data_IF_673183464450
#
_entry.id   IF_673183464450
#
_cell.length_a   1.000
_cell.length_b   1.000
_cell.length_c   1.000
_cell.angle_alpha   90.00
_cell.angle_beta   90.00
_cell.angle_gamma   90.00
#
_symmetry.space_group_name_H-M   'P 1'
#
loop_
_entity.id
_entity.type
_entity.pdbx_description
1 polymer ?
#
# COMPACT_ATOMS: atom_id res chain seq x y z
N UNK A 1 -5.91 -18.67 36.69
CA UNK A 1 -5.08 -19.24 35.97
C UNK A 1 -3.52 -18.65 36.34
N UNK A 2 -3.42 -19.12 37.39
CA UNK A 2 -2.65 -18.84 38.27
C UNK A 2 -1.16 -19.84 38.20
N UNK A 3 -0.20 -19.50 39.35
CA UNK A 3 1.04 -19.99 39.63
C UNK A 3 0.53 -20.79 40.40
N UNK A 4 0.71 -22.47 40.46
CA UNK A 4 0.54 -22.97 41.80
C UNK A 4 1.67 -22.71 42.83
N UNK A 5 1.33 -22.22 44.05
CA UNK A 5 1.85 -21.73 44.86
C UNK A 5 2.89 -22.58 45.82
N UNK A 6 2.84 -24.23 45.57
CA UNK A 6 3.90 -24.96 45.73
C UNK A 6 4.60 -25.30 44.63
N UNK A 7 4.84 -24.69 43.31
CA UNK A 7 5.56 -24.83 42.29
C UNK A 7 6.00 -23.52 41.87
N UNK A 8 7.32 -22.57 42.05
CA UNK A 8 7.88 -21.39 41.37
C UNK A 8 7.55 -21.42 39.58
N UNK A 9 7.14 -22.44 38.74
CA UNK A 9 6.61 -22.64 37.89
C UNK A 9 5.20 -21.60 37.42
N UNK A 10 5.18 -20.81 37.47
CA UNK A 10 4.23 -19.27 37.16
C UNK A 10 4.57 -19.11 35.14
N UNK A 11 3.73 -19.12 34.59
CA UNK A 11 4.07 -18.08 33.30
C UNK A 11 4.61 -16.55 33.99
N UNK A 12 5.85 -16.39 33.62
CA UNK A 12 6.41 -15.01 33.71
C UNK A 12 6.37 -13.99 32.59
N UNK A 13 5.26 -13.34 32.73
CA UNK A 13 5.05 -12.24 31.91
C UNK A 13 6.06 -11.14 32.11
N UNK A 14 6.06 -11.25 30.59
CA UNK A 14 7.44 -10.01 30.48
C UNK A 14 6.43 -9.04 29.42
N UNK A 15 7.26 -7.55 29.44
CA UNK A 15 6.72 -6.51 28.72
C UNK A 15 7.30 -6.76 26.73
N UNK A 16 6.56 -6.86 26.18
CA UNK A 16 6.97 -7.46 24.93
C UNK A 16 7.96 -6.65 24.68
N UNK A 17 8.44 -5.45 24.73
CA UNK A 17 9.60 -4.68 23.95
C UNK A 17 10.76 -5.26 24.52
N UNK A 18 10.66 -6.20 25.60
CA UNK A 18 11.81 -6.89 26.34
C UNK A 18 11.96 -8.33 25.66
N UNK A 19 11.05 -8.73 25.06
CA UNK A 19 10.57 -9.71 24.52
C UNK A 19 11.43 -9.49 23.04
N UNK A 20 11.39 -8.41 22.37
CA UNK A 20 11.72 -8.08 21.17
C UNK A 20 13.39 -7.80 20.56
N UNK A 21 13.88 -7.48 21.84
CA UNK A 21 15.47 -7.28 21.80
C UNK A 21 16.13 -8.14 21.64
N UNK A 22 17.47 -8.05 20.67
CA UNK A 22 18.27 -9.35 19.57
C UNK A 22 18.74 -9.61 20.95
N UNK A 23 19.02 -11.53 20.86
CA UNK A 23 19.42 -12.64 21.64
C UNK A 23 20.56 -12.03 21.95
N UNK A 24 21.47 -11.70 21.23
CA UNK A 24 23.23 -10.87 21.93
C UNK A 24 22.93 -9.67 22.77
N UNK A 25 21.74 -9.02 22.48
CA UNK A 25 21.59 -7.84 23.78
C UNK A 25 20.75 -8.26 25.10
N UNK A 26 20.56 -9.57 25.45
CA UNK A 26 19.87 -10.08 26.56
C UNK A 26 19.01 -10.59 26.37
N UNK A 27 17.90 -10.24 25.08
CA UNK A 27 16.31 -10.00 24.53
C UNK A 27 16.02 -11.72 24.45
N UNK A 28 15.05 -12.09 23.94
CA UNK A 28 14.18 -13.24 23.10
C UNK A 28 14.67 -13.20 21.56
N UNK A 29 14.51 -11.96 20.82
CA UNK A 29 14.97 -12.35 19.38
C UNK A 29 14.06 -12.13 19.00
N UNK A 30 12.55 -11.83 19.76
CA UNK A 30 11.22 -11.75 18.46
C UNK A 30 10.91 -10.85 17.93
N UNK A 31 10.37 -10.77 16.91
CA UNK A 31 10.15 -10.05 15.62
C UNK A 31 9.48 -8.89 16.47
N UNK A 32 9.73 -7.71 16.64
CA UNK A 32 8.58 -6.41 16.34
C UNK A 32 7.96 -6.32 15.51
N UNK A 33 6.46 -6.88 16.01
CA UNK A 33 5.24 -7.11 15.08
C UNK A 33 4.82 -5.64 14.23
N UNK A 34 5.18 -4.37 14.71
CA UNK A 34 4.62 -3.20 14.50
C UNK A 34 5.39 -2.60 13.03
N UNK A 35 6.87 -2.89 13.93
CA UNK A 35 8.11 -2.25 12.93
C UNK A 35 7.97 -3.41 11.96
N UNK A 36 8.04 -4.77 11.95
CA UNK A 36 7.75 -5.27 10.43
C UNK A 36 6.63 -5.39 9.48
N UNK A 37 5.68 -4.77 10.13
CA UNK A 37 4.19 -4.34 9.59
C UNK A 37 4.57 -2.93 8.54
N UNK A 38 5.46 -2.09 9.30
CA UNK A 38 5.66 -1.01 8.40
C UNK A 38 6.39 -1.43 7.80
N UNK A 39 7.15 -1.92 7.57
CA UNK A 39 8.51 -2.06 6.43
C UNK A 39 7.58 -3.06 5.46
N UNK A 40 6.77 -3.86 5.64
CA UNK A 40 5.45 -4.88 4.65
C UNK A 40 4.82 -3.47 3.70
N UNK A 41 4.60 -2.40 4.82
CA UNK A 41 3.77 -1.52 3.94
C UNK A 41 4.22 -0.84 2.87
N UNK A 42 5.48 -0.25 3.95
CA UNK A 42 6.48 0.45 2.89
C UNK A 42 6.69 -0.11 1.66
N UNK A 43 7.27 -1.43 1.88
CA UNK A 43 7.63 -2.35 0.62
C UNK A 43 6.32 -2.26 -0.33
N UNK A 44 4.87 -2.21 0.03
CA UNK A 44 3.93 -2.46 -0.85
C UNK A 44 3.67 -1.06 -1.42
N UNK A 45 3.83 0.11 -0.68
CA UNK A 45 3.68 1.43 -0.99
C UNK A 45 4.74 1.69 -1.96
N UNK A 46 5.91 1.45 -2.09
CA UNK A 46 7.27 1.29 -2.78
C UNK A 46 6.82 0.86 -4.39
N UNK A 47 6.68 -0.22 -4.00
CA UNK A 47 5.74 -0.84 -5.22
C UNK A 47 4.70 -0.34 -6.45
N UNK A 48 3.79 0.18 -6.00
CA UNK A 48 2.70 0.72 -6.42
C UNK A 48 2.91 2.21 -6.95
N UNK A 49 3.93 2.68 -6.44
CA UNK A 49 4.39 4.16 -6.79
C UNK A 49 5.28 3.86 -8.05
N UNK A 50 6.16 2.74 -7.82
CA UNK A 50 6.99 2.29 -9.02
C UNK A 50 6.29 1.65 -10.50
N UNK A 51 5.15 1.04 -9.61
CA UNK A 51 4.62 0.17 -10.82
C UNK A 51 3.67 1.74 -11.55
N UNK A 52 3.12 2.54 -10.98
CA UNK A 52 2.05 3.87 -11.46
C UNK A 52 3.19 4.32 -12.52
N UNK A 53 4.34 4.68 -11.88
CA UNK A 53 5.60 5.68 -13.23
C UNK A 53 5.96 5.20 -14.16
N UNK A 54 6.22 3.24 -14.60
CA UNK A 54 6.15 2.61 -15.31
C UNK A 54 5.19 2.52 -16.36
N UNK A 55 3.64 2.43 -15.70
CA UNK A 55 2.34 2.60 -16.86
C UNK A 55 2.31 3.95 -17.57
N UNK A 56 2.71 5.15 -16.72
CA UNK A 56 2.31 6.16 -16.89
C UNK A 56 3.30 6.78 -18.03
N UNK A 57 4.82 6.75 -17.98
CA UNK A 57 5.89 6.37 -19.17
C UNK A 57 5.39 5.45 -20.32
N UNK A 58 4.60 4.23 -20.27
CA UNK A 58 4.51 3.42 -21.35
C UNK A 58 3.36 3.63 -22.36
N UNK A 59 2.00 3.65 -21.53
CA UNK A 59 1.26 4.36 -22.11
C UNK A 59 0.30 5.38 -21.63
N UNK A 60 0.89 6.31 -21.49
CA UNK A 60 0.22 7.88 -20.86
C UNK A 60 1.05 8.47 -20.37
N UNK A 61 1.97 8.69 -21.19
CA UNK A 61 3.56 9.81 -20.78
C UNK A 61 2.68 11.51 -20.86
N UNK A 62 1.99 11.86 -21.57
CA UNK A 62 1.60 12.83 -21.53
C UNK A 62 0.00 12.74 -21.16
N UNK A 63 -0.70 12.31 -20.65
CA UNK A 63 -2.16 12.15 -19.92
C UNK A 63 -1.80 11.85 -18.53
N UNK A 64 -3.24 11.43 -18.40
CA UNK A 64 -4.04 10.62 -16.93
C UNK A 64 -4.37 9.11 -17.56
N UNK A 65 -4.08 8.17 -16.63
CA UNK A 65 -5.76 7.19 -16.95
C UNK A 65 -6.20 6.89 -17.66
N UNK A 66 -7.29 7.89 -16.95
CA UNK A 66 -9.01 7.79 -17.52
C UNK A 66 -9.02 8.15 -19.05
N UNK A 67 -7.71 9.12 -19.27
CA UNK A 67 -7.97 9.24 -21.13
C UNK A 67 -6.55 8.19 -21.63
N UNK A 68 -6.57 7.20 -21.09
CA UNK A 68 -5.59 6.42 -21.55
C UNK A 68 -5.63 5.05 -22.93
N UNK A 69 -5.36 5.59 -23.38
CA UNK A 69 -5.95 4.37 -24.80
C UNK A 69 -5.22 2.89 -24.09
N UNK A 70 -5.93 1.97 -25.08
CA UNK A 70 -5.46 0.85 -25.15
C UNK A 70 -4.22 0.18 -25.61
N UNK A 71 -3.99 0.97 -26.90
CA UNK A 71 -3.38 0.66 -27.71
C UNK A 71 -2.52 -0.78 -28.85
N UNK A 72 -1.78 -0.58 -29.87
CA UNK A 72 -1.46 -2.27 -30.08
C UNK A 72 -0.75 -3.07 -29.87
N UNK A 73 -0.40 -3.52 -28.71
CA UNK A 73 0.23 -4.33 -28.06
C UNK A 73 0.66 -4.15 -26.50
N UNK A 74 -0.79 -4.26 -25.83
CA UNK A 74 -0.94 -3.31 -24.19
C UNK A 74 -0.51 -5.27 -23.93
N UNK A 75 0.01 -4.92 -22.30
CA UNK A 75 0.54 -6.19 -21.92
C UNK A 75 -0.86 -6.61 -21.02
N UNK A 76 -0.74 -8.05 -20.74
CA UNK A 76 -2.76 -9.17 -19.73
C UNK A 76 -2.52 -7.94 -18.95
N UNK A 77 -1.86 -7.28 -18.02
CA UNK A 77 -2.20 -6.55 -16.97
C UNK A 77 -2.68 -5.24 -17.37
N UNK A 78 -2.06 -4.46 -18.12
CA UNK A 78 -2.47 -3.24 -18.93
C UNK A 78 -4.38 -3.37 -19.35
N UNK A 79 -4.51 -4.53 -20.29
CA UNK A 79 -5.46 -4.59 -20.64
C UNK A 79 -6.61 -4.75 -19.19
N UNK A 80 -6.37 -5.75 -18.27
CA UNK A 80 -7.45 -5.64 -17.09
C UNK A 80 -7.38 -4.13 -16.57
N UNK A 81 -6.46 -3.34 -16.78
CA UNK A 81 -6.72 -2.23 -15.76
C UNK A 81 -7.74 -1.52 -16.95
N UNK A 82 -7.48 -0.99 -17.76
CA UNK A 82 -7.81 -0.40 -18.75
C UNK A 82 -9.38 -1.18 -19.13
N UNK A 83 -9.84 -2.22 -18.90
CA UNK A 83 -10.52 -2.33 -18.98
C UNK A 83 -11.78 -1.94 -17.93
N UNK A 84 -11.15 -1.73 -16.84
CA UNK A 84 -11.93 -1.24 -15.30
C UNK A 84 -11.88 0.89 -15.69
N UNK A 85 -11.19 1.12 -16.20
CA UNK A 85 -11.45 3.05 -16.59
C UNK A 85 -12.31 3.44 -16.63
N UNK A 86 -13.33 2.29 -17.95
CA UNK A 86 -15.11 3.02 -17.69
C UNK A 86 -16.00 2.65 -16.07
N UNK A 87 -15.50 1.82 -15.49
CA UNK A 87 -16.57 2.42 -13.97
C UNK A 87 -15.27 3.02 -13.12
N UNK A 88 -14.20 3.55 -13.28
CA UNK A 88 -14.02 4.59 -12.82
C UNK A 88 -14.46 5.89 -13.52
N UNK A 89 -14.22 5.97 -14.51
CA UNK A 89 -14.97 7.64 -14.90
C UNK A 89 -16.38 7.66 -14.64
N UNK A 90 -17.42 6.33 -14.35
CA UNK A 90 -18.46 7.01 -13.86
C UNK A 90 -18.71 6.80 -12.50
N UNK A 91 -17.92 6.09 -12.03
CA UNK A 91 -17.97 6.31 -10.42
C UNK A 91 -16.72 7.25 -9.75
N UNK A 92 -16.17 8.00 -10.43
CA UNK A 92 -15.36 9.20 -9.86
C UNK A 92 -16.05 10.25 -10.18
N UNK A 93 -16.51 11.46 -9.47
CA UNK A 93 -17.07 12.94 -9.53
C UNK A 93 -15.46 13.79 -9.31
N UNK A 94 -15.69 14.86 -10.04
CA UNK A 94 -15.08 16.07 -10.11
C UNK A 94 -15.54 16.58 -8.15
N UNK A 95 -14.64 16.78 -7.62
CA UNK A 95 -14.30 17.36 -6.21
C UNK A 95 -13.43 18.90 -6.84
N UNK A 96 -14.50 19.70 -7.14
CA UNK A 96 -14.31 21.72 -7.16
C UNK A 96 -12.96 21.39 -6.42
N UNK A 97 -12.06 22.14 -6.29
CA UNK A 97 -10.50 22.84 -5.64
C UNK A 97 -10.47 24.14 -6.21
N UNK A 98 -9.47 24.71 -6.09
CA UNK A 98 -9.45 26.55 -6.00
C UNK A 98 -10.29 27.02 -7.61
N UNK A 99 -11.07 28.17 -7.65
CA UNK A 99 -11.58 28.00 -9.42
C UNK A 99 -11.04 28.73 -10.49
N UNK A 100 -9.44 28.99 -10.24
CA UNK A 100 -8.80 29.04 -11.31
C UNK A 100 -8.24 28.38 -12.21
N UNK A 101 -8.18 26.91 -12.11
CA UNK A 101 -7.76 25.56 -13.22
C UNK A 101 -9.50 24.41 -13.27
N UNK A 102 -10.53 25.49 -13.25
CA UNK A 102 -12.31 24.91 -13.69
C UNK A 102 -11.68 24.62 -15.57
N UNK A 103 -11.67 23.82 -16.39
CA UNK A 103 -11.71 24.06 -17.71
C UNK A 103 -13.53 23.67 -17.47
N UNK A 104 -13.83 25.17 -17.99
CA UNK A 104 -15.39 24.99 -17.91
C UNK A 104 -15.78 24.34 -19.19
N UNK A 105 -15.49 24.04 -20.74
CA UNK A 105 -15.76 22.87 -21.63
C UNK A 105 -14.57 22.40 -21.87
N UNK A 106 -15.42 21.16 -21.96
CA UNK A 106 -14.75 19.96 -22.11
C UNK A 106 -14.24 18.83 -21.01
N UNK A 107 -15.12 18.30 -20.73
CA UNK A 107 -14.49 16.85 -20.39
C UNK A 107 -15.80 16.25 -20.00
N UNK A 108 -16.43 14.82 -20.25
CA UNK A 108 -17.45 14.27 -20.61
C UNK A 108 -18.97 14.78 -20.01
#
# INVERSE_FOLDING_TARGET
WGANSNTHKGIKWMRWEKLTIPKPEGGLGFKNLSVFNLAMLGKQAWRLSLINKIYRAKYYPDGNFLNAHLGHNPSYTWKSLWSTQHLLKNGTRWRLGSGNTIPVWGEP
#
